data_IF_208330614884
#
_entry.id   IF_208330614884
#
_cell.length_a   1.000
_cell.length_b   1.000
_cell.length_c   1.000
_cell.angle_alpha   90.00
_cell.angle_beta   90.00
_cell.angle_gamma   90.00
#
_symmetry.space_group_name_H-M   'P 1'
#
loop_
_entity.id
_entity.type
_entity.pdbx_description
1 polymer ?
#
# COMPACT_ATOMS: atom_id res chain seq x y z
N UNK A 1 33.34 -19.33 -31.14
CA UNK A 1 32.87 -19.88 -31.88
C UNK A 1 31.45 -19.15 -31.91
N UNK A 2 30.45 -18.99 -32.91
CA UNK A 2 29.34 -18.20 -32.89
C UNK A 2 28.48 -18.51 -31.58
N UNK A 3 27.85 -19.20 -31.17
CA UNK A 3 27.39 -19.58 -30.29
C UNK A 3 26.63 -18.41 -29.76
N UNK A 4 27.19 -17.22 -29.50
CA UNK A 4 27.20 -15.87 -28.65
C UNK A 4 25.76 -14.53 -29.96
N UNK A 5 26.02 -15.53 -31.03
CA UNK A 5 24.72 -14.98 -31.78
C UNK A 5 23.80 -15.56 -32.30
N UNK A 6 23.64 -16.75 -31.73
CA UNK A 6 22.42 -18.15 -31.51
C UNK A 6 21.51 -17.90 -30.05
N UNK A 7 21.97 -17.18 -28.95
CA UNK A 7 21.57 -17.13 -27.60
C UNK A 7 20.05 -15.88 -27.97
N UNK A 8 18.96 -16.20 -27.25
CA UNK A 8 17.74 -14.97 -27.20
C UNK A 8 18.01 -14.21 -25.77
N UNK A 9 18.10 -13.19 -25.79
CA UNK A 9 17.57 -12.29 -24.47
C UNK A 9 16.53 -11.71 -24.86
N UNK A 10 15.31 -12.06 -23.55
CA UNK A 10 14.11 -11.63 -23.38
C UNK A 10 14.28 -10.65 -21.96
N UNK A 11 13.66 -9.13 -22.68
CA UNK A 11 13.48 -8.38 -21.19
C UNK A 11 12.03 -7.94 -21.14
N UNK A 12 11.20 -8.60 -19.66
CA UNK A 12 9.78 -7.78 -19.62
C UNK A 12 10.09 -6.95 -18.32
N UNK A 13 9.30 -5.60 -18.54
CA UNK A 13 9.02 -4.70 -17.47
C UNK A 13 8.11 -3.85 -17.57
N UNK A 14 7.58 -4.10 -16.25
CA UNK A 14 6.41 -2.59 -16.20
C UNK A 14 6.51 -1.26 -16.73
N UNK A 15 7.60 -0.86 -16.63
CA UNK A 15 8.59 0.38 -17.23
C UNK A 15 9.12 0.51 -17.99
N UNK A 16 9.26 1.44 -18.36
CA UNK A 16 10.67 1.81 -19.80
C UNK A 16 11.35 2.25 -18.75
N UNK A 17 12.53 2.28 -19.02
CA UNK A 17 13.87 2.58 -18.24
C UNK A 17 14.69 2.62 -19.73
N UNK A 18 15.54 3.74 -19.55
CA UNK A 18 16.89 3.87 -21.00
C UNK A 18 18.11 2.79 -20.16
N UNK A 19 18.26 2.28 -19.47
CA UNK A 19 18.80 0.92 -18.83
C UNK A 19 18.83 -0.24 -19.14
N UNK A 20 17.02 -0.43 -19.45
CA UNK A 20 17.10 -2.02 -20.00
C UNK A 20 17.34 -1.34 -21.58
N UNK A 21 16.97 -0.37 -22.27
CA UNK A 21 17.16 -0.53 -23.80
C UNK A 21 19.24 -0.44 -23.57
N UNK A 22 19.67 0.48 -23.02
CA UNK A 22 21.32 0.12 -23.28
C UNK A 22 21.76 -1.38 -22.68
N UNK A 23 20.94 -2.18 -21.60
CA UNK A 23 21.44 -3.43 -21.75
C UNK A 23 20.90 -4.94 -22.46
N UNK A 24 19.74 -4.17 -23.42
CA UNK A 24 19.48 -5.04 -24.45
C UNK A 24 20.65 -4.78 -25.56
N UNK A 25 20.93 -3.71 -26.29
CA UNK A 25 21.64 -3.03 -27.08
C UNK A 25 23.19 -3.77 -26.56
N UNK A 26 23.76 -3.80 -25.44
CA UNK A 26 24.75 -4.18 -25.30
C UNK A 26 25.10 -5.77 -24.96
N UNK A 27 23.83 -6.27 -24.80
CA UNK A 27 24.20 -7.48 -24.46
C UNK A 27 23.33 -8.99 -25.58
N UNK A 28 22.38 -8.29 -26.22
CA UNK A 28 21.41 -9.13 -27.44
C UNK A 28 22.95 -9.00 -28.93
N UNK A 29 23.51 -9.95 -28.40
CA UNK A 29 24.00 -10.11 -29.80
C UNK A 29 23.16 -11.14 -30.70
N UNK A 30 22.56 -10.68 -32.01
CA UNK A 30 21.38 -10.63 -32.54
C UNK A 30 21.85 -11.92 -34.04
N UNK A 31 21.84 -13.05 -34.32
CA UNK A 31 22.03 -13.38 -35.58
C UNK A 31 20.93 -12.71 -36.70
N UNK A 32 20.16 -12.17 -36.16
CA UNK A 32 18.91 -11.95 -37.14
C UNK A 32 17.78 -11.25 -36.11
N UNK A 33 17.85 -9.83 -36.15
CA UNK A 33 16.91 -8.66 -35.36
C UNK A 33 17.14 -8.48 -34.07
N UNK A 34 16.33 -7.47 -33.95
CA UNK A 34 16.15 -7.15 -32.76
C UNK A 34 14.56 -6.71 -32.62
N UNK A 35 13.88 -6.79 -31.50
CA UNK A 35 12.72 -6.58 -31.51
C UNK A 35 12.33 -5.18 -29.99
N UNK A 36 12.31 -4.38 -30.09
CA UNK A 36 11.81 -3.64 -29.10
C UNK A 36 10.93 -2.73 -29.20
N UNK A 37 9.49 -3.05 -28.20
CA UNK A 37 8.27 -2.82 -28.45
C UNK A 37 8.05 -1.33 -27.50
N UNK A 38 7.55 -0.25 -28.50
CA UNK A 38 7.01 0.61 -28.28
C UNK A 38 5.84 0.66 -27.72
N UNK A 39 4.99 0.10 -27.35
CA UNK A 39 3.66 0.38 -26.56
C UNK A 39 3.52 1.56 -26.51
N UNK A 40 2.52 2.06 -26.93
CA UNK A 40 2.13 3.41 -26.62
C UNK A 40 1.47 3.64 -25.33
N UNK A 41 1.92 4.36 -24.88
CA UNK A 41 1.14 4.23 -23.01
C UNK A 41 0.17 5.41 -23.21
N UNK A 42 -1.33 4.67 -23.49
CA UNK A 42 -2.08 5.36 -22.79
C UNK A 42 -2.29 5.57 -21.88
N UNK A 43 -2.34 7.07 -20.71
CA UNK A 43 -2.07 7.55 -19.97
C UNK A 43 -3.29 6.76 -18.72
N UNK A 44 -2.85 6.65 -17.80
CA UNK A 44 -3.46 5.60 -16.67
C UNK A 44 -4.35 6.28 -15.84
N UNK A 45 -5.07 7.86 -15.86
CA UNK A 45 -5.81 8.55 -15.53
C UNK A 45 -7.29 8.12 -15.73
N UNK A 46 -7.58 7.25 -16.99
CA UNK A 46 -9.04 6.57 -17.26
C UNK A 46 -8.99 5.26 -16.54
N UNK A 47 -7.93 4.84 -16.38
CA UNK A 47 -7.94 3.44 -15.95
C UNK A 47 -7.95 3.25 -14.33
N UNK A 48 -8.09 4.69 -13.61
CA UNK A 48 -8.82 4.74 -12.55
C UNK A 48 -10.12 4.05 -12.12
N UNK A 49 -10.09 2.99 -11.65
CA UNK A 49 -11.11 1.86 -11.96
C UNK A 49 -12.47 2.67 -11.10
N UNK A 50 -12.06 3.11 -9.85
CA UNK A 50 -12.77 3.67 -8.63
C UNK A 50 -12.80 5.38 -8.71
N UNK A 51 -14.12 6.03 -9.09
CA UNK A 51 -13.74 7.44 -8.72
C UNK A 51 -14.02 7.71 -7.47
N UNK A 52 -12.71 7.82 -6.59
CA UNK A 52 -12.54 8.01 -5.17
C UNK A 52 -12.21 9.72 -4.81
N UNK A 53 -13.39 9.63 -3.99
CA UNK A 53 -12.69 11.11 -3.64
C UNK A 53 -12.07 10.98 -2.56
N UNK A 54 -11.14 12.05 -3.10
CA UNK A 54 -9.60 11.85 -1.60
C UNK A 54 -9.88 13.23 -0.70
N UNK A 55 -9.82 13.06 0.01
CA UNK A 55 -9.74 14.28 1.24
C UNK A 55 -8.05 14.55 1.81
N UNK A 56 -7.36 15.39 1.48
CA UNK A 56 -6.56 15.87 2.38
C UNK A 56 -6.15 17.07 3.04
N UNK A 57 -6.28 16.41 4.60
CA UNK A 57 -6.28 17.49 5.27
C UNK A 57 -4.73 17.41 6.18
N UNK A 58 -4.60 19.16 6.41
CA UNK A 58 -3.57 19.49 6.80
C UNK A 58 -3.83 19.94 8.03
N UNK A 59 -2.57 19.23 9.29
CA UNK A 59 -2.63 20.01 10.63
C UNK A 59 -1.42 21.06 10.88
N UNK A 60 -1.67 21.01 11.80
CA UNK A 60 -0.61 22.23 12.15
C UNK A 60 0.39 22.05 13.54
N UNK A 61 1.55 21.97 13.31
CA UNK A 61 2.63 21.97 14.08
C UNK A 61 3.83 22.90 14.51
N UNK A 62 3.58 23.21 15.42
CA UNK A 62 4.33 24.03 16.14
C UNK A 62 5.48 24.10 16.71
N UNK A 63 5.74 22.81 16.93
CA UNK A 63 7.52 22.11 17.00
C UNK A 63 7.49 20.47 16.57
N UNK A 64 8.24 20.16 16.21
CA UNK A 64 8.82 18.71 15.40
C UNK A 64 8.29 17.85 16.25
N UNK A 65 9.28 17.96 17.74
CA UNK A 65 8.90 17.01 18.48
C UNK A 65 7.62 17.04 18.85
N UNK A 66 6.45 17.67 18.94
CA UNK A 66 5.22 17.43 19.10
C UNK A 66 4.27 16.89 17.54
N UNK A 67 5.49 16.48 16.84
CA UNK A 67 4.47 16.43 15.60
C UNK A 67 3.55 15.27 16.08
N UNK A 68 4.29 14.12 16.46
CA UNK A 68 3.33 12.76 17.18
C UNK A 68 2.41 12.87 17.73
N UNK A 69 2.10 13.66 18.48
CA UNK A 69 0.66 14.33 19.60
C UNK A 69 -0.13 14.95 18.74
N UNK A 70 0.08 16.01 17.95
CA UNK A 70 -0.50 17.02 17.11
C UNK A 70 -1.59 16.10 15.89
N UNK A 71 -0.33 15.44 15.43
CA UNK A 71 -1.09 13.98 14.19
C UNK A 71 -2.44 12.92 15.08
N UNK A 72 -2.04 12.52 16.40
CA UNK A 72 -2.99 11.58 16.98
C UNK A 72 -4.07 12.54 17.80
N UNK A 73 -3.96 14.30 17.84
CA UNK A 73 -4.87 15.19 18.64
C UNK A 73 -5.66 15.35 17.34
N UNK A 74 -5.23 15.39 16.00
CA UNK A 74 -5.83 15.93 14.77
C UNK A 74 -6.79 14.06 14.32
N UNK A 75 -6.23 13.13 14.55
CA UNK A 75 -7.21 11.60 14.67
C UNK A 75 -8.15 11.74 15.61
N UNK A 76 -8.02 12.04 16.68
CA UNK A 76 -9.22 12.22 17.93
C UNK A 76 -10.20 13.39 17.44
N UNK A 77 -9.96 14.27 16.82
CA UNK A 77 -11.30 15.32 16.29
C UNK A 77 -11.79 15.17 15.65
N UNK A 78 -10.93 15.00 14.24
CA UNK A 78 -11.69 14.54 13.36
C UNK A 78 -12.03 13.12 12.80
N UNK A 79 -10.62 12.28 12.46
CA UNK A 79 -10.63 10.73 11.87
C UNK A 79 -11.83 9.80 12.90
N UNK A 80 -11.91 10.05 13.98
CA UNK A 80 -12.63 9.16 15.00
C UNK A 80 -14.14 9.66 14.42
N UNK A 81 -14.42 10.87 14.40
CA UNK A 81 -16.20 11.16 14.10
C UNK A 81 -16.27 10.80 12.52
N UNK A 82 -15.30 10.45 11.39
CA UNK A 82 -15.21 9.71 10.73
C UNK A 82 -15.57 8.30 10.11
N UNK A 83 -15.49 8.03 11.36
CA UNK A 83 -15.13 6.25 11.03
C UNK A 83 -17.16 5.48 10.82
N UNK A 84 -17.02 5.24 9.68
CA UNK A 84 -17.85 4.58 9.21
C UNK A 84 -18.05 2.82 9.93
N UNK A 85 -18.76 1.77 9.86
CA UNK A 85 -19.01 0.48 9.79
C UNK A 85 -18.27 0.04 8.70
N UNK A 86 -17.52 -0.36 8.52
CA UNK A 86 -16.69 -1.04 6.98
C UNK A 86 -15.14 -0.10 6.88
N UNK A 87 -15.06 1.22 8.01
CA UNK A 87 -13.62 1.90 7.53
C UNK A 87 -12.58 1.07 7.42
N UNK A 88 -11.72 1.26 6.66
CA UNK A 88 -10.10 0.64 7.08
C UNK A 88 -9.24 1.74 7.33
N UNK A 89 -8.54 1.97 8.19
CA UNK A 89 -7.65 2.86 8.81
C UNK A 89 -6.17 2.27 8.68
N UNK A 90 -5.23 2.71 7.89
CA UNK A 90 -4.01 2.31 7.44
C UNK A 90 -3.09 3.64 8.02
N UNK A 91 -2.39 3.00 9.27
CA UNK A 91 -1.08 3.88 9.96
C UNK A 91 0.48 3.41 9.48
N UNK A 92 0.89 4.49 9.06
CA UNK A 92 2.77 4.45 8.77
C UNK A 92 3.26 4.02 10.11
N UNK A 93 3.18 4.59 11.32
CA UNK A 93 3.79 4.00 12.10
C UNK A 93 3.39 3.36 12.84
N UNK A 94 4.41 1.90 13.48
CA UNK A 94 3.78 1.38 14.62
C UNK A 94 3.46 2.03 16.17
N UNK A 95 4.20 3.15 16.08
CA UNK A 95 4.35 3.68 17.08
C UNK A 95 2.49 4.96 17.25
N UNK A 96 2.54 4.90 16.49
CA UNK A 96 1.01 5.68 16.12
C UNK A 96 0.20 4.72 16.13
N UNK A 97 0.28 3.31 15.58
CA UNK A 97 -0.52 2.51 15.67
C UNK A 97 -1.35 2.03 17.13
N UNK A 98 -0.09 2.07 17.90
CA UNK A 98 -0.48 1.72 19.64
C UNK A 98 -1.34 2.68 20.28
N UNK A 99 -0.88 3.89 20.01
CA UNK A 99 -1.34 5.23 20.04
C UNK A 99 -2.97 4.82 19.93
N UNK A 100 -3.72 4.75 18.92
CA UNK A 100 -4.60 4.35 18.03
C UNK A 100 -5.52 3.26 18.58
N UNK A 101 -4.85 2.11 19.13
CA UNK A 101 -5.13 1.01 19.43
C UNK A 101 -5.72 0.89 20.76
N UNK A 102 -5.15 1.79 21.68
CA UNK A 102 -5.37 2.05 23.36
C UNK A 102 -6.35 3.18 23.26
N UNK A 103 -6.39 3.96 22.60
CA UNK A 103 -7.48 5.06 22.34
C UNK A 103 -8.77 4.17 21.93
N UNK A 104 -8.92 3.63 21.23
CA UNK A 104 -10.01 2.53 20.58
C UNK A 104 -10.56 1.87 22.01
N UNK A 105 -9.42 1.21 22.61
CA UNK A 105 -9.80 0.44 23.52
C UNK A 105 -10.35 1.56 24.58
N UNK A 106 -10.18 2.38 25.00
CA UNK A 106 -10.42 3.23 26.27
C UNK A 106 -11.88 3.40 25.88
N UNK A 107 -12.16 3.84 24.43
CA UNK A 107 -13.18 4.56 23.92
C UNK A 107 -14.40 3.87 23.54
N UNK A 108 -13.84 2.39 23.87
CA UNK A 108 -14.37 0.88 23.88
C UNK A 108 -15.33 1.06 22.59
N UNK A 109 -14.34 1.45 20.97
CA UNK A 109 -14.68 1.45 19.95
C UNK A 109 -14.79 -0.28 19.38
N UNK A 110 -15.77 -0.60 18.37
CA UNK A 110 -15.39 -1.44 17.62
C UNK A 110 -14.84 -1.75 16.57
N UNK A 111 -13.65 -2.46 17.10
CA UNK A 111 -12.32 -2.62 16.03
C UNK A 111 -11.65 -3.77 16.39
N UNK A 112 -10.95 -3.99 14.99
CA UNK A 112 -10.07 -5.39 15.27
C UNK A 112 -8.69 -4.27 14.71
N UNK A 113 -7.63 -5.20 14.68
CA UNK A 113 -6.32 -4.93 14.20
C UNK A 113 -5.46 -5.97 13.75
N UNK A 114 -4.96 -5.37 12.45
CA UNK A 114 -4.16 -6.54 11.72
C UNK A 114 -2.49 -5.87 11.82
N UNK A 115 -1.27 -6.21 12.14
CA UNK A 115 -0.31 -5.74 12.25
C UNK A 115 0.94 -6.69 12.01
N UNK A 116 2.32 -6.34 11.48
CA UNK A 116 3.09 -7.21 11.48
C UNK A 116 3.54 -8.26 12.26
N UNK A 117 3.72 -7.92 13.75
CA UNK A 117 3.68 -8.57 15.16
C UNK A 117 2.59 -9.48 15.40
N UNK A 118 1.33 -9.50 14.83
CA UNK A 118 0.54 -10.38 15.02
C UNK A 118 0.87 -11.56 14.45
N UNK A 119 0.14 -13.06 15.56
CA UNK A 119 -0.06 -13.90 15.18
C UNK A 119 -0.61 -14.35 13.89
N UNK A 120 -0.37 -14.99 12.92
CA UNK A 120 -1.27 -15.37 11.65
C UNK A 120 -2.64 -15.70 11.96
N UNK A 121 -3.41 -16.55 12.90
CA UNK A 121 -4.07 -17.14 13.24
C UNK A 121 -4.89 -15.85 13.97
N UNK A 122 -4.46 -14.66 14.87
CA UNK A 122 -5.26 -13.51 14.76
C UNK A 122 -5.68 -12.42 13.92
N UNK A 123 -4.77 -12.71 13.21
CA UNK A 123 -4.80 -11.85 11.89
C UNK A 123 -5.96 -12.08 10.84
N UNK A 124 -6.24 -13.39 10.36
CA UNK A 124 -7.02 -14.26 10.03
C UNK A 124 -8.39 -14.07 10.00
N UNK A 125 -8.44 -13.91 11.59
CA UNK A 125 -10.12 -14.26 12.61
C UNK A 125 -10.17 -12.58 12.32
N UNK A 126 -9.55 -11.27 12.86
CA UNK A 126 -9.84 -10.13 12.79
C UNK A 126 -10.30 -9.44 11.10
N UNK A 127 -9.46 -10.06 10.15
CA UNK A 127 -9.99 -10.17 8.69
C UNK A 127 -11.80 -10.89 8.85
N UNK A 128 -11.45 -11.28 9.02
CA UNK A 128 -13.08 -12.13 8.91
C UNK A 128 -14.49 -11.59 9.81
N UNK A 129 -13.93 -10.90 10.88
CA UNK A 129 -14.78 -10.13 11.79
C UNK A 129 -14.96 -9.04 11.01
N UNK A 130 -14.25 -8.22 10.49
CA UNK A 130 -14.46 -7.15 9.77
C UNK A 130 -15.53 -7.32 8.34
N UNK A 131 -14.60 -8.18 7.83
CA UNK A 131 -15.63 -8.64 6.38
C UNK A 131 -16.85 -9.33 6.45
N UNK A 132 -17.52 -9.53 8.12
CA UNK A 132 -19.29 -10.13 8.50
C UNK A 132 -19.44 -8.75 8.47
N UNK A 133 -18.63 -7.97 8.98
CA UNK A 133 -19.07 -6.48 9.33
C UNK A 133 -19.49 -6.58 11.49
N UNK A 134 -18.97 -7.01 11.54
CA UNK A 134 -19.29 -8.04 13.23
C UNK A 134 -18.32 -6.89 14.03
N UNK A 135 -16.89 -6.38 13.08
CA UNK A 135 -16.52 -5.38 13.91
C UNK A 135 -16.17 -4.27 12.99
N UNK A 136 -16.84 -2.87 13.57
CA UNK A 136 -16.85 -1.75 12.95
C UNK A 136 -15.86 -1.32 11.75
N UNK A 137 -14.63 -1.36 12.91
CA UNK A 137 -13.06 -0.76 11.94
C UNK A 137 -12.40 -1.59 12.36
N UNK A 138 -11.36 -1.67 11.06
CA UNK A 138 -9.93 -2.48 10.80
C UNK A 138 -8.92 -1.15 11.16
N UNK A 139 -8.51 -1.03 12.36
CA UNK A 139 -6.94 -0.67 11.97
C UNK A 139 -5.99 -1.58 11.38
N UNK A 140 -4.89 -1.32 10.92
CA UNK A 140 -3.54 -1.76 9.89
C UNK A 140 -2.62 -1.17 10.01
N UNK A 141 -1.44 -1.28 10.38
CA UNK A 141 0.03 -0.84 10.22
C UNK A 141 0.33 -1.26 8.64
N UNK A 142 1.14 0.26 8.00
CA UNK A 142 1.07 -0.08 6.64
C UNK A 142 2.34 -0.65 6.38
N UNK A 143 3.30 -1.29 7.38
CA UNK A 143 4.28 -2.46 7.13
C UNK A 143 3.25 -3.54 6.59
N UNK A 144 2.43 -3.93 7.19
CA UNK A 144 1.63 -5.28 7.36
C UNK A 144 1.18 -5.58 5.92
N UNK A 145 0.28 -4.12 5.44
CA UNK A 145 -0.55 -3.71 4.48
C UNK A 145 0.12 -3.75 3.08
N UNK A 146 1.36 -3.23 3.59
CA UNK A 146 2.45 -3.35 1.83
C UNK A 146 2.85 -5.09 1.63
N UNK A 147 3.22 -5.63 2.95
CA UNK A 147 3.51 -7.02 2.47
C UNK A 147 2.72 -7.99 2.32
N UNK A 148 1.14 -7.76 2.84
CA UNK A 148 0.19 -8.50 2.79
C UNK A 148 -1.33 -7.89 2.26
N UNK A 149 -0.60 -7.65 0.91
CA UNK A 149 -2.19 -6.99 0.31
C UNK A 149 -3.09 -8.16 -0.61
N UNK A 150 -3.84 -8.79 0.32
CA UNK A 150 -4.75 -9.70 0.33
C UNK A 150 -6.11 -9.20 -0.39
N UNK A 151 -7.59 -9.80 -1.34
CA UNK A 151 -8.84 -9.24 -1.17
C UNK A 151 -9.26 -9.87 0.08
N UNK A 152 -9.96 -8.90 1.03
CA UNK A 152 -10.98 -9.50 2.38
C UNK A 152 -11.91 -10.47 1.19
N UNK A 153 -12.16 -11.47 2.12
CA UNK A 153 -12.87 -12.80 1.75
C UNK A 153 -13.66 -13.22 2.59
#
# INVERSE_FOLDING_TARGET
GQAKFYCQLLLFSRYRHELFSALMLEHSLNFQGLVMQNASCEGTLDKIEIPLCQELRRFDVADPSEQALARFNCFKDYCNASLLPGTCVIIPSYFDFVRVRNHFKRTEESFVACHEYAPKTKITRARDLFFHKSKKVLIVTERYYYFNRRPLR
#
